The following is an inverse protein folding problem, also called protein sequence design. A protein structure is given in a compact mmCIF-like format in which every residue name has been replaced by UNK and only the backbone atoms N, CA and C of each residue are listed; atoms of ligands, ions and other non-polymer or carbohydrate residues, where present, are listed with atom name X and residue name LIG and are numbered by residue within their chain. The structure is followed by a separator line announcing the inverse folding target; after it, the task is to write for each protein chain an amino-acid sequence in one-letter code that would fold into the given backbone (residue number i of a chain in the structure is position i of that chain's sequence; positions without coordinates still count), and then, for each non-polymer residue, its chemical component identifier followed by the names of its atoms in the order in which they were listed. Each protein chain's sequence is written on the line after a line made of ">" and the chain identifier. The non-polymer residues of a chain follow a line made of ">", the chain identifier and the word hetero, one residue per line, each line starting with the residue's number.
data_IF_669082563950
#
_entry.id   IF_669082563950
#
_cell.length_a   1.000
_cell.length_b   1.000
_cell.length_c   1.000
_cell.angle_alpha   90.00
_cell.angle_beta   90.00
_cell.angle_gamma   90.00
#
_symmetry.space_group_name_H-M   'P 1'
#
loop_
_entity.id
_entity.type
_entity.pdbx_description
1 polymer ?
#
# COMPACT_ATOMS: atom_id res chain seq x y z
N UNK A 1 13.17 -43.28 53.49
CA UNK A 1 13.68 -43.73 52.51
C UNK A 1 13.41 -41.79 51.42
N UNK A 2 14.55 -41.62 50.25
CA UNK A 2 14.59 -40.68 49.50
C UNK A 2 13.03 -40.42 48.43
N UNK A 3 12.67 -38.90 48.25
CA UNK A 3 11.61 -39.17 47.43
C UNK A 3 11.92 -39.08 45.75
N UNK A 4 10.70 -38.97 44.97
CA UNK A 4 11.04 -38.45 43.55
C UNK A 4 9.66 -38.37 42.95
N UNK A 5 9.67 -36.53 43.09
CA UNK A 5 8.51 -36.07 41.73
C UNK A 5 8.54 -36.22 40.67
N UNK A 6 7.44 -36.71 39.75
CA UNK A 6 7.38 -36.97 38.53
C UNK A 6 7.49 -35.74 37.97
N UNK A 7 8.54 -34.19 37.53
CA UNK A 7 8.18 -33.61 36.64
C UNK A 7 7.78 -33.85 35.40
N UNK A 8 6.52 -33.47 34.80
CA UNK A 8 6.62 -33.30 33.47
C UNK A 8 7.37 -32.52 32.61
N UNK A 9 8.22 -32.89 31.69
CA UNK A 9 9.67 -32.30 31.74
C UNK A 9 9.09 -32.14 30.06
N UNK A 10 8.33 -30.67 29.67
CA UNK A 10 8.25 -29.75 28.49
C UNK A 10 9.63 -29.08 28.05
N UNK A 11 9.97 -29.71 27.07
CA UNK A 11 11.69 -29.21 26.49
C UNK A 11 10.65 -28.25 25.41
N UNK A 12 10.90 -26.74 25.63
CA UNK A 12 11.80 -26.41 24.47
C UNK A 12 10.75 -25.52 23.39
N UNK A 13 9.89 -24.80 23.72
CA UNK A 13 9.48 -23.39 22.68
C UNK A 13 9.84 -22.32 23.58
N UNK A 14 10.65 -21.67 23.99
CA UNK A 14 10.87 -20.42 24.43
C UNK A 14 9.50 -19.06 23.91
N UNK A 15 9.16 -18.77 25.18
CA UNK A 15 7.87 -17.63 25.23
C UNK A 15 8.65 -16.76 24.99
N UNK A 16 8.29 -16.22 23.79
CA UNK A 16 8.93 -14.59 23.23
C UNK A 16 8.14 -13.49 23.79
N UNK A 17 7.82 -13.73 25.17
CA UNK A 17 7.63 -12.29 25.48
C UNK A 17 8.53 -11.80 26.30
N UNK A 18 8.43 -10.30 25.48
CA UNK A 18 8.74 -9.22 26.35
C UNK A 18 10.12 -8.85 25.65
N UNK A 19 10.70 -8.32 24.85
CA UNK A 19 11.63 -7.90 24.79
C UNK A 19 11.66 -6.37 23.95
N UNK A 20 11.17 -5.56 24.76
CA UNK A 20 11.36 -4.41 25.48
C UNK A 20 13.18 -3.63 25.71
N UNK A 21 13.89 -3.61 24.18
CA UNK A 21 14.89 -3.14 24.28
C UNK A 21 15.24 -2.33 23.64
N UNK A 22 15.57 -1.21 24.66
CA UNK A 22 16.13 0.29 23.92
C UNK A 22 14.91 0.73 23.50
N UNK A 23 13.62 1.23 23.99
CA UNK A 23 12.49 2.26 23.42
C UNK A 23 12.05 2.57 22.48
N UNK A 24 12.69 1.28 21.65
CA UNK A 24 11.82 1.24 20.16
C UNK A 24 10.86 0.14 20.29
N UNK A 25 9.41 0.66 20.42
CA UNK A 25 8.21 -0.21 20.31
C UNK A 25 8.02 -0.80 18.52
N UNK A 26 8.51 -2.03 18.43
CA UNK A 26 9.05 -2.56 17.46
C UNK A 26 7.96 -3.35 16.70
N UNK A 27 7.63 -3.62 15.65
CA UNK A 27 6.23 -4.27 14.62
C UNK A 27 5.56 -5.43 15.52
N UNK A 28 5.39 -5.81 17.08
CA UNK A 28 5.15 -6.71 17.32
C UNK A 28 3.78 -6.89 17.89
N UNK A 29 3.68 -5.50 18.71
CA UNK A 29 2.51 -4.96 19.18
C UNK A 29 1.14 -4.82 18.41
N UNK A 30 1.15 -4.29 16.93
CA UNK A 30 -0.43 -4.58 16.35
C UNK A 30 -0.17 -5.97 15.94
N UNK A 31 0.26 -6.90 15.72
CA UNK A 31 0.50 -8.69 15.71
C UNK A 31 -0.44 -9.00 17.22
N UNK A 32 0.30 -8.70 18.07
CA UNK A 32 0.07 -9.26 19.34
C UNK A 32 -1.66 -8.71 19.75
N UNK A 33 -1.83 -7.49 19.40
CA UNK A 33 -3.25 -7.03 19.91
C UNK A 33 -4.14 -8.00 19.33
N UNK A 34 -3.99 -7.77 17.61
CA UNK A 34 -4.69 -8.34 16.74
C UNK A 34 -5.31 -9.81 17.31
N UNK A 35 -3.77 -10.49 17.62
CA UNK A 35 -3.79 -12.10 18.03
C UNK A 35 -4.91 -12.50 19.10
N UNK A 36 -4.93 -10.94 20.04
CA UNK A 36 -5.83 -11.37 21.15
C UNK A 36 -6.81 -10.88 21.05
N UNK A 37 -7.32 -10.26 20.34
CA UNK A 37 -8.99 -9.44 19.19
C UNK A 37 -9.21 -10.75 18.81
N UNK A 38 -8.48 -11.61 17.95
CA UNK A 38 -8.89 -13.00 17.36
C UNK A 38 -9.20 -14.08 18.42
N UNK A 39 -8.96 -14.19 19.85
CA UNK A 39 -8.30 -15.62 20.52
C UNK A 39 -8.08 -16.30 19.82
N UNK A 40 -6.65 -15.93 19.23
CA UNK A 40 -5.28 -17.02 18.47
C UNK A 40 -4.61 -16.54 17.77
N UNK A 41 -3.52 -16.73 17.90
CA UNK A 41 -2.30 -16.05 16.98
C UNK A 41 -2.73 -16.42 15.65
N UNK A 42 -2.36 -15.09 14.91
CA UNK A 42 -2.04 -15.44 13.31
C UNK A 42 -1.70 -16.36 13.14
N UNK A 43 -2.34 -16.79 11.50
CA UNK A 43 -1.82 -18.08 11.01
C UNK A 43 -0.29 -17.05 9.67
N UNK A 44 0.34 -18.40 9.56
CA UNK A 44 1.77 -17.42 8.90
C UNK A 44 1.40 -16.71 7.62
N UNK A 45 0.10 -17.10 6.61
CA UNK A 45 -0.34 -15.75 5.71
C UNK A 45 -0.99 -14.73 6.20
N UNK A 46 -1.29 -14.55 7.30
CA UNK A 46 -2.01 -13.48 7.59
C UNK A 46 -1.12 -12.40 8.39
N UNK A 47 -1.80 -10.92 8.14
CA UNK A 47 -0.87 -9.63 8.32
C UNK A 47 -1.44 -8.57 8.94
N UNK A 48 -1.06 -7.83 9.51
CA UNK A 48 -1.65 -6.30 9.99
C UNK A 48 -1.47 -5.38 9.00
N UNK A 49 -2.79 -4.62 8.58
CA UNK A 49 -2.47 -3.37 7.71
C UNK A 49 -2.89 -2.38 8.38
N UNK A 50 -2.29 -1.18 8.57
CA UNK A 50 -2.87 -0.01 9.67
C UNK A 50 -3.76 1.09 8.55
N UNK A 51 -4.73 1.21 9.01
CA UNK A 51 -5.90 1.96 7.77
C UNK A 51 -5.33 2.78 7.88
N UNK A 52 -5.06 4.20 9.05
CA UNK A 52 -4.61 5.44 8.69
C UNK A 52 -2.95 5.59 8.72
N UNK A 53 -2.27 4.57 8.26
CA UNK A 53 -0.88 4.58 7.67
C UNK A 53 0.39 5.09 8.94
N UNK A 54 -0.62 5.08 9.95
CA UNK A 54 0.21 5.16 11.23
C UNK A 54 0.33 3.86 11.53
N UNK A 55 2.13 3.44 11.86
CA UNK A 55 1.98 2.39 12.06
C UNK A 55 1.65 2.32 13.76
N UNK A 56 2.34 3.44 14.60
CA UNK A 56 1.77 3.78 16.08
C UNK A 56 0.64 3.61 16.88
N UNK A 57 -0.61 3.92 15.38
CA UNK A 57 -2.14 3.57 15.99
C UNK A 57 -2.37 2.25 15.75
N UNK A 58 -2.57 1.65 17.24
CA UNK A 58 -3.01 0.29 17.49
C UNK A 58 -3.76 -0.06 17.83
N UNK A 59 -5.11 0.72 17.92
CA UNK A 59 -6.53 1.04 17.95
C UNK A 59 -7.04 -0.16 17.52
N UNK A 60 -7.91 -0.92 17.81
CA UNK A 60 -8.27 -2.37 17.21
C UNK A 60 -9.49 -2.15 15.92
N UNK A 61 -9.97 -0.49 15.92
CA UNK A 61 -10.89 -0.10 14.50
C UNK A 61 -9.81 0.29 13.93
N UNK A 62 -8.18 0.40 13.97
CA UNK A 62 -7.60 1.02 12.78
C UNK A 62 -6.61 0.07 12.63
N UNK A 63 -6.43 -1.55 12.73
CA UNK A 63 -6.35 -2.52 12.39
C UNK A 63 -7.23 -3.67 11.65
N UNK A 64 -6.40 -3.57 10.14
CA UNK A 64 -7.00 -4.67 9.27
C UNK A 64 -6.28 -5.94 9.11
N UNK A 65 -6.63 -7.19 9.63
CA UNK A 65 -6.01 -8.56 9.22
C UNK A 65 -6.40 -8.98 7.97
N UNK A 66 -5.64 -9.09 7.19
CA UNK A 66 -5.64 -9.67 5.73
C UNK A 66 -4.68 -10.84 5.62
N UNK A 67 -4.40 -11.47 4.12
CA UNK A 67 -3.84 -11.92 3.58
C UNK A 67 -2.39 -10.96 3.23
N UNK A 68 -1.32 -11.69 3.18
CA UNK A 68 -0.22 -10.77 2.31
C UNK A 68 -0.11 -10.51 0.75
N UNK A 69 -1.17 -11.14 -0.07
CA UNK A 69 -1.47 -10.72 -1.43
C UNK A 69 -2.55 -9.64 -1.25
N UNK A 70 -3.33 -9.43 -0.36
CA UNK A 70 -4.44 -8.70 -0.37
C UNK A 70 -3.93 -7.50 0.01
N UNK A 71 -2.91 -7.59 1.14
CA UNK A 71 -2.06 -6.42 1.40
C UNK A 71 -1.62 -6.00 0.97
N UNK A 72 -0.75 -6.33 -0.39
CA UNK A 72 0.07 -5.88 -1.70
C UNK A 72 -0.94 -5.15 -2.00
N UNK A 73 -2.44 -5.47 -2.53
CA UNK A 73 -3.31 -4.97 -3.49
C UNK A 73 -3.44 -3.94 -3.22
N UNK A 74 -4.01 -3.85 -1.60
CA UNK A 74 -4.54 -2.81 -1.14
C UNK A 74 -3.68 -1.26 -0.72
N UNK A 75 -2.47 -1.56 -1.10
CA UNK A 75 -1.65 -0.69 -1.04
C UNK A 75 -1.12 -0.24 -2.62
N UNK A 76 -1.71 -0.80 -3.52
CA UNK A 76 -1.83 -0.50 -5.14
C UNK A 76 -3.11 0.12 -5.10
N UNK A 77 -4.08 -0.02 -4.75
CA UNK A 77 -4.96 0.47 -4.96
C UNK A 77 -5.74 1.47 -4.06
N UNK A 78 -4.78 1.93 -2.85
CA UNK A 78 -4.85 3.12 -1.83
C UNK A 78 -4.24 4.05 -2.86
N UNK A 79 -3.03 4.30 -3.43
CA UNK A 79 -1.77 4.53 -4.54
C UNK A 79 -2.64 5.11 -5.64
N UNK A 80 -3.81 4.40 -5.97
CA UNK A 80 -4.38 4.70 -7.50
C UNK A 80 -5.54 5.66 -6.80
N UNK A 81 -6.18 5.38 -5.79
CA UNK A 81 -7.71 6.12 -5.61
C UNK A 81 -6.75 7.83 -5.40
N UNK A 82 -5.79 7.72 -4.48
CA UNK A 82 -5.02 8.97 -4.69
C UNK A 82 -4.35 9.81 -5.40
N UNK A 83 -3.72 9.29 -6.32
CA UNK A 83 -3.82 9.78 -7.70
C UNK A 83 -4.44 10.49 -8.66
N UNK A 84 -5.79 9.49 -8.86
CA UNK A 84 -6.53 9.67 -9.28
C UNK A 84 -7.82 10.94 -9.07
N UNK A 85 -7.38 11.49 -7.60
CA UNK A 85 -8.17 12.55 -6.87
C UNK A 85 -7.42 13.34 -6.89
N UNK A 86 -6.11 13.01 -6.21
CA UNK A 86 -5.19 14.38 -6.33
C UNK A 86 -4.78 14.81 -7.77
N UNK A 87 -4.84 14.27 -9.03
CA UNK A 87 -4.01 14.59 -10.04
C UNK A 87 -5.00 14.42 -11.48
N UNK A 88 -6.03 13.31 -11.34
CA UNK A 88 -7.16 13.34 -12.05
C UNK A 88 -7.71 14.42 -12.64
N UNK A 89 -8.07 15.13 -11.75
CA UNK A 89 -8.82 16.28 -12.77
C UNK A 89 -8.15 17.52 -13.38
N UNK A 90 -6.97 17.72 -12.87
CA UNK A 90 -5.73 18.21 -13.90
C UNK A 90 -5.31 17.55 -15.47
N UNK A 91 -4.91 16.41 -15.12
CA UNK A 91 -4.15 15.26 -16.21
C UNK A 91 -5.59 15.63 -17.26
N UNK A 92 -6.83 15.28 -16.69
CA UNK A 92 -8.04 15.39 -17.55
C UNK A 92 -8.14 16.00 -18.73
N UNK A 93 -8.27 17.82 -17.92
CA UNK A 93 -8.08 18.79 -18.74
C UNK A 93 -7.31 19.09 -19.44
N UNK A 94 -5.53 18.77 -19.30
CA UNK A 94 -4.48 18.89 -20.16
C UNK A 94 -5.10 17.83 -21.15
N UNK A 95 -5.34 16.79 -20.75
CA UNK A 95 -5.21 15.75 -22.01
C UNK A 95 -6.54 16.26 -23.11
N UNK A 96 -7.68 16.43 -22.84
CA UNK A 96 -8.65 16.97 -23.69
C UNK A 96 -8.28 18.34 -24.47
N UNK A 97 -7.28 18.92 -23.83
CA UNK A 97 -6.47 20.49 -24.30
C UNK A 97 -5.49 19.64 -25.21
N UNK A 98 -5.19 18.64 -25.09
CA UNK A 98 -4.45 17.97 -26.48
C UNK A 98 -3.03 17.97 -26.14
N UNK A 99 -3.09 17.86 -24.81
CA UNK A 99 -1.05 17.42 -24.17
C UNK A 99 -1.24 16.43 -24.56
N UNK A 100 0.09 15.88 -24.74
CA UNK A 100 0.94 14.97 -24.57
C UNK A 100 1.65 14.58 -23.18
N UNK A 101 1.50 13.04 -22.76
CA UNK A 101 2.13 12.98 -21.52
C UNK A 101 3.36 12.97 -21.20
N UNK A 102 4.01 13.43 -22.11
CA UNK A 102 5.43 14.61 -21.80
C UNK A 102 5.07 16.09 -21.44
N UNK A 103 4.15 16.64 -22.29
CA UNK A 103 3.83 18.14 -21.82
C UNK A 103 3.08 18.19 -20.51
N UNK A 104 2.32 17.36 -20.01
CA UNK A 104 1.45 16.69 -18.74
C UNK A 104 2.40 16.79 -17.49
N UNK A 105 3.68 16.22 -17.65
CA UNK A 105 4.53 15.89 -16.90
C UNK A 105 4.85 16.86 -16.57
N UNK A 106 5.46 18.27 -17.47
CA UNK A 106 6.26 19.33 -17.14
C UNK A 106 5.07 20.02 -16.34
N UNK A 107 3.92 20.16 -16.48
CA UNK A 107 2.95 21.21 -15.94
C UNK A 107 2.78 20.51 -14.55
N UNK A 108 3.04 19.45 -14.46
CA UNK A 108 3.09 18.21 -12.88
C UNK A 108 4.51 17.84 -12.61
N UNK A 109 5.43 18.82 -12.42
CA UNK A 109 6.96 18.37 -11.85
C UNK A 109 6.91 17.16 -10.73
N UNK A 110 6.32 17.30 -10.07
CA UNK A 110 5.99 16.22 -8.92
C UNK A 110 5.89 14.75 -9.24
N UNK A 111 5.61 14.24 -10.93
CA UNK A 111 5.04 13.43 -11.31
C UNK A 111 6.09 13.73 -12.92
N UNK A 112 6.94 12.09 -12.55
CA UNK A 112 7.45 11.73 -13.83
C UNK A 112 6.88 11.06 -15.25
N UNK A 113 7.41 11.63 -16.29
CA UNK A 113 6.55 11.22 -16.95
C UNK A 113 6.40 9.26 -17.27
N UNK A 114 6.85 8.74 -16.94
CA UNK A 114 6.50 7.56 -16.91
C UNK A 114 5.41 7.03 -15.86
N UNK A 115 5.35 7.60 -14.59
CA UNK A 115 3.87 8.14 -13.93
C UNK A 115 2.60 8.92 -14.36
N UNK A 116 2.90 9.64 -15.00
CA UNK A 116 1.89 10.37 -15.93
C UNK A 116 1.15 9.41 -16.79
N UNK A 117 2.26 8.71 -17.65
CA UNK A 117 1.13 7.66 -18.71
C UNK A 117 0.97 6.42 -17.85
N UNK A 118 1.20 6.12 -16.59
CA UNK A 118 0.91 5.28 -16.26
C UNK A 118 -0.93 5.32 -15.53
N UNK A 119 -0.69 7.24 -14.86
CA UNK A 119 -2.17 7.08 -14.13
C UNK A 119 -3.45 7.80 -15.09
N UNK A 120 -2.64 8.07 -16.70
CA UNK A 120 -3.67 8.17 -17.81
C UNK A 120 -4.31 7.04 -18.23
N UNK A 121 -3.25 6.03 -18.62
CA UNK A 121 -4.01 4.62 -19.24
C UNK A 121 -4.87 3.57 -18.16
N UNK A 122 -3.98 3.39 -16.91
CA UNK A 122 -4.27 2.16 -16.11
C UNK A 122 -5.03 2.77 -15.06
N UNK A 123 -5.34 4.11 -14.80
CA UNK A 123 -6.48 4.95 -13.80
C UNK A 123 -7.18 5.95 -14.00
N UNK A 124 -7.20 6.41 -15.31
CA UNK A 124 -8.43 7.49 -16.07
C UNK A 124 -8.63 6.27 -16.96
N UNK A 125 -8.05 5.54 -17.81
CA UNK A 125 -8.88 5.02 -18.89
C UNK A 125 -8.43 5.59 -19.76
N UNK A 126 -7.52 6.72 -20.26
CA UNK A 126 -7.01 7.34 -20.78
C UNK A 126 -6.09 7.20 -22.10
N UNK A 127 -6.88 6.88 -23.24
CA UNK A 127 -5.51 6.07 -24.17
C UNK A 127 -6.18 6.99 -25.67
N UNK A 128 -4.79 7.10 -26.30
CA UNK A 128 -5.62 7.63 -27.58
C UNK A 128 -4.61 6.68 -28.30
N UNK A 129 -5.90 6.89 -29.86
CA UNK A 129 -5.29 5.75 -30.94
C UNK A 129 -4.07 5.89 -31.40
N UNK A 130 -3.38 5.72 -32.61
CA UNK A 130 -2.52 5.95 -33.42
C UNK A 130 -2.89 6.97 -34.05
N UNK A 131 -4.34 7.11 -34.80
CA UNK A 131 -4.48 8.04 -35.66
C UNK A 131 -5.08 9.35 -34.60
N UNK A 132 -5.46 9.14 -34.00
CA UNK A 132 -5.60 10.52 -32.67
C UNK A 132 -4.29 11.40 -32.23
N UNK A 133 -3.62 10.19 -32.39
CA UNK A 133 -2.04 10.67 -31.82
C UNK A 133 -0.85 11.59 -33.11
N UNK A 134 -1.15 11.11 -34.38
CA UNK A 134 -0.72 11.03 -35.47
C UNK A 134 -1.46 12.57 -36.07
N UNK A 135 -2.98 12.66 -35.39
CA UNK A 135 -3.90 14.10 -35.76
C UNK A 135 -2.75 15.19 -34.89
N UNK A 136 -2.62 14.74 -33.84
CA UNK A 136 -2.29 15.74 -32.87
C UNK A 136 -0.67 16.09 -33.03
N UNK A 137 0.19 15.66 -34.01
CA UNK A 137 1.21 15.41 -34.00
C UNK A 137 1.15 16.87 -35.01
N UNK A 138 0.51 16.23 -36.10
CA UNK A 138 0.90 16.98 -37.14
C UNK A 138 -0.23 18.48 -37.19
N UNK A 139 -1.00 18.78 -35.93
CA UNK A 139 -1.83 19.76 -35.57
C UNK A 139 -0.77 20.88 -35.02
N UNK A 140 0.76 19.99 -34.57
CA UNK A 140 1.89 20.70 -33.57
C UNK A 140 2.10 21.39 -34.73
N UNK A 141 2.85 20.50 -35.84
CA UNK A 141 3.86 21.10 -36.91
C UNK A 141 3.35 22.27 -37.74
N UNK A 142 1.87 22.53 -38.06
CA UNK A 142 2.07 23.18 -38.61
C UNK A 142 1.08 25.22 -38.06
N UNK A 143 1.29 25.10 -36.81
CA UNK A 143 1.11 25.78 -36.13
C UNK A 143 1.94 26.46 -34.45
#
# INVERSE_FOLDING_TARGET
>A
TRSRSDGLRVKGRREREKRIKNGKARWCDARLIAARALGRKLKKKEVVHHIDKNKKNNRNDNLLICTLEYHGWLHVEMKRKWYRETYGPKMKRLWKKGYSPTMIADEIPELGKRMVQKILSEYLGLRRTQSEAQKLRFKRENN
#
